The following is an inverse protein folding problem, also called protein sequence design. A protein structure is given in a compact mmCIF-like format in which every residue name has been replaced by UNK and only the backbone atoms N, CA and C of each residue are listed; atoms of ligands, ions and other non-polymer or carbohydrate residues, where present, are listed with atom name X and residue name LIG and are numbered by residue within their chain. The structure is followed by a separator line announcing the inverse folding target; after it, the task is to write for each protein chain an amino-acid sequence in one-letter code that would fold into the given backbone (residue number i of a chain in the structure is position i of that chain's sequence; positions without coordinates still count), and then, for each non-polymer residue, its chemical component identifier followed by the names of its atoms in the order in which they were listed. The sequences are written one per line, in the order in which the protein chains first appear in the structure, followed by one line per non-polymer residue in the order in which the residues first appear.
data_IF_548780669723
#
_entry.id   IF_548780669723
#
_cell.length_a   1.000
_cell.length_b   1.000
_cell.length_c   1.000
_cell.angle_alpha   90.00
_cell.angle_beta   90.00
_cell.angle_gamma   90.00
#
_symmetry.space_group_name_H-M   'P 1'
#
loop_
_entity.id
_entity.type
_entity.pdbx_description
1 polymer ?
#
# COMPACT_ATOMS: atom_id res chain seq x y z
N UNK A 1 -11.28 -0.65 -9.81
CA UNK A 1 -9.76 0.11 -9.47
C UNK A 1 -9.08 -1.42 -10.71
N UNK A 2 -8.49 -0.69 -11.40
CA UNK A 2 -7.80 -1.90 -12.17
C UNK A 2 -6.70 -2.92 -11.03
N UNK A 3 -7.13 -3.92 -10.71
CA UNK A 3 -6.69 -4.81 -9.33
C UNK A 3 -5.18 -5.16 -9.66
N UNK A 4 -4.82 -5.62 -11.21
CA UNK A 4 -4.33 -6.06 -11.53
C UNK A 4 -2.87 -5.07 -11.33
N UNK A 5 -3.01 -3.77 -11.52
CA UNK A 5 -2.25 -2.61 -11.23
C UNK A 5 -1.86 -2.43 -10.35
N UNK A 6 -2.45 -2.32 -9.38
CA UNK A 6 -2.45 -1.79 -7.48
C UNK A 6 -1.41 -3.28 -7.43
N UNK A 7 -1.52 -4.19 -7.56
CA UNK A 7 -0.84 -5.56 -7.56
C UNK A 7 0.16 -5.73 -7.54
N UNK A 8 0.31 -5.26 -8.78
CA UNK A 8 2.17 -5.22 -9.92
C UNK A 8 2.66 -4.02 -9.14
N UNK A 9 1.99 -3.03 -8.77
CA UNK A 9 2.52 -1.75 -8.08
C UNK A 9 3.49 -2.31 -6.64
N UNK A 10 1.90 -3.22 -6.11
CA UNK A 10 2.35 -3.43 -4.53
C UNK A 10 4.01 -4.36 -4.63
N UNK A 11 3.86 -5.57 -5.41
CA UNK A 11 4.57 -6.20 -5.47
C UNK A 11 6.45 -5.98 -6.12
N UNK A 12 6.24 -4.94 -7.18
CA UNK A 12 7.16 -4.29 -7.43
C UNK A 12 7.74 -3.08 -6.31
N UNK A 13 6.87 -2.87 -5.22
CA UNK A 13 7.51 -1.72 -3.69
C UNK A 13 8.17 -3.16 -3.19
N UNK A 14 7.72 -4.51 -3.15
CA UNK A 14 8.22 -5.36 -1.87
C UNK A 14 9.44 -5.42 -2.64
N UNK A 15 10.07 -5.86 -3.93
CA UNK A 15 11.32 -6.16 -5.03
C UNK A 15 12.27 -4.82 -4.54
N UNK A 16 11.43 -3.89 -4.37
CA UNK A 16 12.17 -2.59 -4.49
C UNK A 16 12.83 -2.56 -2.72
N UNK A 17 11.91 -2.65 -2.15
CA UNK A 17 12.30 -2.69 -0.69
C UNK A 17 13.22 -4.17 -0.40
N UNK A 18 13.08 -5.23 -0.90
CA UNK A 18 13.80 -6.21 -0.74
C UNK A 18 15.52 -5.95 -1.27
N UNK A 19 15.88 -5.14 -2.46
CA UNK A 19 17.04 -4.77 -2.86
C UNK A 19 17.63 -3.40 -1.95
N UNK A 20 16.96 -3.03 -1.88
CA UNK A 20 17.24 -2.14 -0.42
C UNK A 20 17.37 -2.72 0.82
N UNK A 21 17.12 -3.29 0.41
CA UNK A 21 17.23 -4.46 2.68
C UNK A 21 18.75 -4.84 2.25
N UNK A 22 18.92 -5.98 1.05
CA UNK A 22 20.11 -6.36 1.04
C UNK A 22 21.10 -5.66 0.82
N UNK A 23 20.91 -4.58 -0.35
CA UNK A 23 21.65 -3.83 -0.94
C UNK A 23 23.24 -4.60 -0.82
N UNK A 24 23.72 -5.53 -1.41
CA UNK A 24 24.75 -5.80 -1.01
C UNK A 24 26.37 -5.07 -1.91
N UNK A 25 25.51 -4.01 -2.57
CA UNK A 25 26.15 -2.71 -3.22
C UNK A 25 25.72 -1.71 -3.22
N UNK A 26 26.23 -0.43 -3.27
CA UNK A 26 25.50 0.68 -3.34
C UNK A 26 24.41 0.92 -4.22
N UNK A 27 25.23 0.79 -5.47
CA UNK A 27 23.75 0.65 -6.34
C UNK A 27 22.87 -0.33 -6.72
N UNK A 28 23.10 -1.58 -5.82
CA UNK A 28 21.54 -2.31 -5.51
C UNK A 28 20.63 -1.31 -5.09
N UNK A 29 21.30 -1.21 -3.70
CA UNK A 29 20.44 -0.38 -3.18
C UNK A 29 19.78 0.48 -3.49
N UNK A 30 20.52 1.31 -4.70
CA UNK A 30 19.78 2.95 -5.41
C UNK A 30 18.84 2.45 -6.52
N UNK A 31 19.30 0.95 -6.94
CA UNK A 31 17.91 0.74 -8.29
C UNK A 31 16.78 0.11 -7.47
N UNK A 32 16.87 -0.36 -6.18
CA UNK A 32 15.99 -0.79 -4.97
C UNK A 32 15.45 0.18 -4.72
N UNK A 33 16.21 1.85 -4.59
CA UNK A 33 14.99 2.80 -4.28
C UNK A 33 14.21 3.54 -5.42
N UNK A 34 14.82 3.40 -6.51
CA UNK A 34 14.39 3.53 -7.97
C UNK A 34 13.20 2.40 -8.15
N UNK A 35 13.35 1.38 -8.04
CA UNK A 35 12.01 0.28 -8.05
C UNK A 35 10.90 1.04 -7.11
N UNK A 36 11.32 1.15 -5.60
CA UNK A 36 10.51 1.29 -4.87
C UNK A 36 9.56 2.33 -5.12
N UNK A 37 10.15 3.58 -5.44
CA UNK A 37 9.25 5.21 -5.68
C UNK A 37 8.61 5.22 -6.66
N UNK A 38 9.53 4.33 -7.74
CA UNK A 38 8.16 3.89 -9.21
C UNK A 38 7.10 3.09 -8.91
N UNK A 39 6.99 2.07 -8.13
CA UNK A 39 5.92 1.19 -7.79
C UNK A 39 5.14 1.74 -7.09
N UNK A 40 5.00 2.77 -6.12
CA UNK A 40 4.81 3.47 -5.40
C UNK A 40 3.63 4.61 -5.91
N UNK A 41 4.04 5.13 -6.72
CA UNK A 41 3.82 6.28 -7.54
C UNK A 41 2.33 6.45 -8.03
N UNK A 42 2.06 5.38 -8.83
CA UNK A 42 0.85 5.42 -8.74
C UNK A 42 -0.49 4.93 -8.00
N UNK A 43 0.22 3.97 -6.88
CA UNK A 43 -1.09 3.76 -5.35
C UNK A 43 -1.91 4.87 -5.07
N UNK A 44 -1.19 5.72 -4.96
CA UNK A 44 -2.24 7.36 -4.28
C UNK A 44 -2.95 7.60 -5.06
N UNK A 45 -2.88 7.78 -6.57
CA UNK A 45 -3.83 8.88 -7.20
C UNK A 45 -5.12 7.36 -7.80
N UNK A 46 -4.51 6.23 -7.82
CA UNK A 46 -5.36 5.03 -8.16
C UNK A 46 -6.61 4.85 -7.11
N UNK A 47 -6.14 4.63 -5.71
CA UNK A 47 -6.99 4.84 -4.79
C UNK A 47 -8.11 5.86 -4.70
N UNK A 48 -7.68 6.94 -4.76
CA UNK A 48 -8.15 8.42 -5.12
C UNK A 48 -9.11 8.45 -6.27
N UNK A 49 -8.82 8.43 -7.34
CA UNK A 49 -9.76 8.13 -8.19
C UNK A 49 -10.74 6.85 -8.33
N UNK A 50 -10.58 5.92 -6.95
CA UNK A 50 -11.64 4.75 -6.84
C UNK A 50 -12.54 5.11 -5.96
N UNK A 51 -12.34 6.55 -4.61
CA UNK A 51 -13.16 7.35 -3.96
C UNK A 51 -14.65 7.35 -4.57
N UNK A 52 -14.93 8.24 -5.28
CA UNK A 52 -16.25 8.27 -6.32
C UNK A 52 -17.27 7.00 -5.97
N UNK A 53 -16.77 5.69 -6.74
CA UNK A 53 -17.16 4.67 -6.77
C UNK A 53 -17.74 3.73 -5.85
N UNK A 54 -16.62 4.36 -4.10
CA UNK A 54 -16.75 3.74 -2.87
C UNK A 54 -18.13 4.40 -2.73
N UNK A 55 -17.93 5.79 -2.17
CA UNK A 55 -19.12 6.69 -1.57
C UNK A 55 -20.06 7.11 -2.29
N UNK A 56 -20.06 6.99 -3.73
CA UNK A 56 -21.08 7.96 -4.66
C UNK A 56 -20.11 9.75 -4.89
N UNK A 57 -20.52 9.99 -5.83
CA UNK A 57 -20.08 11.35 -6.47
C UNK A 57 -20.14 12.76 -5.48
N UNK A 58 -21.41 12.31 -4.61
CA UNK A 58 -21.52 14.01 -4.02
C UNK A 58 -20.88 13.71 -2.58
N UNK A 59 -20.58 12.30 -1.56
CA UNK A 59 -19.58 12.19 -0.66
C UNK A 59 -18.16 12.10 -1.54
N UNK A 60 -17.82 12.27 -2.27
CA UNK A 60 -16.24 11.84 -3.04
C UNK A 60 -15.67 12.84 -2.42
N UNK A 61 -15.47 14.28 -2.49
CA UNK A 61 -14.90 15.05 -2.06
C UNK A 61 -14.70 14.99 -0.13
N UNK A 62 -15.25 15.65 0.36
CA UNK A 62 -15.14 14.87 1.93
C UNK A 62 -14.15 13.92 1.94
N UNK A 63 -14.94 12.62 1.19
CA UNK A 63 -13.95 11.66 1.56
C UNK A 63 -12.46 11.48 1.66
N UNK A 64 -12.20 12.12 0.34
CA UNK A 64 -10.98 12.10 -0.52
C UNK A 64 -9.90 13.51 0.84
N UNK A 65 -10.77 14.71 1.08
CA UNK A 65 -10.19 15.13 2.36
C UNK A 65 -10.12 14.69 3.79
N UNK A 66 -10.77 13.57 3.92
CA UNK A 66 -10.43 12.55 5.03
C UNK A 66 -9.37 12.10 5.02
N UNK A 67 -9.63 11.09 3.62
CA UNK A 67 -8.33 10.05 3.07
C UNK A 67 -6.63 10.57 2.79
N UNK A 68 -6.91 12.06 2.33
CA UNK A 68 -5.32 13.01 3.03
C UNK A 68 -4.89 13.35 4.00
N UNK A 69 -6.01 13.43 4.59
CA UNK A 69 -5.46 14.18 6.41
C UNK A 69 -4.91 13.09 6.87
N UNK A 70 -5.94 11.85 6.83
CA UNK A 70 -5.67 10.51 7.62
C UNK A 70 -3.66 10.43 7.12
N UNK A 71 -3.81 10.29 5.47
CA UNK A 71 -2.65 10.08 5.07
C UNK A 71 -1.13 10.66 5.43
N UNK A 72 -1.65 12.16 5.53
CA UNK A 72 -0.70 13.09 5.98
C UNK A 72 -0.35 12.69 7.51
N UNK A 73 -0.94 12.25 8.25
CA UNK A 73 -0.71 11.88 9.90
C UNK A 73 0.21 10.69 9.73
N UNK A 74 -0.35 9.61 9.05
CA UNK A 74 0.43 8.40 9.17
C UNK A 74 2.03 8.32 8.44
N UNK A 75 1.93 9.69 6.77
CA UNK A 75 3.44 9.71 6.74
C UNK A 75 4.59 10.05 7.95
N UNK A 76 3.99 11.10 8.24
CA UNK A 76 3.96 11.95 9.82
C UNK A 76 4.86 11.12 10.90
N UNK A 77 3.84 9.74 10.80
CA UNK A 77 4.12 9.37 12.34
C UNK A 77 5.13 8.25 11.95
N UNK A 78 4.85 7.46 10.33
CA UNK A 78 5.91 6.63 10.25
C UNK A 78 7.31 6.94 9.95
N UNK A 79 7.34 8.31 8.90
CA UNK A 79 8.31 9.64 9.08
C UNK A 79 8.97 9.39 9.86
N UNK A 80 8.69 9.76 11.29
CA UNK A 80 9.35 10.17 12.75
C UNK A 80 9.81 8.99 13.06
N UNK A 81 9.13 7.90 13.03
CA UNK A 81 9.47 6.45 13.50
C UNK A 81 10.43 5.84 13.05
N UNK A 82 10.79 5.90 11.71
CA UNK A 82 11.60 5.56 11.04
C UNK A 82 13.07 6.44 10.91
N UNK A 83 12.95 7.61 11.36
CA UNK A 83 14.18 8.32 11.45
C UNK A 83 14.40 8.27 12.89
N UNK A 84 13.54 8.39 13.80
CA UNK A 84 14.11 7.74 15.25
C UNK A 84 14.65 6.73 15.53
N UNK A 85 14.64 5.36 15.13
CA UNK A 85 14.87 3.95 15.05
C UNK A 85 16.23 4.42 14.27
N UNK A 86 16.18 5.03 13.07
CA UNK A 86 17.72 4.95 12.28
C UNK A 86 18.82 5.85 13.03
N UNK A 87 18.54 6.83 14.10
CA UNK A 87 19.11 7.49 15.03
C UNK A 87 19.42 6.01 16.65
N UNK A 88 18.55 5.50 16.92
CA UNK A 88 18.54 4.99 18.05
C UNK A 88 19.49 3.59 18.05
N UNK A 89 18.96 3.02 16.88
CA UNK A 89 19.99 1.81 16.25
C UNK A 89 20.90 1.83 15.39
N UNK A 90 20.87 2.13 14.10
CA UNK A 90 21.13 2.41 12.68
C UNK A 90 20.82 2.70 11.66
N UNK A 91 21.24 3.14 10.57
CA UNK A 91 20.34 3.87 9.40
C UNK A 91 20.25 2.72 8.81
N UNK A 92 20.98 1.48 8.66
CA UNK A 92 20.76 0.11 8.09
C UNK A 92 19.29 -0.44 8.35
N UNK A 93 18.74 0.23 9.25
CA UNK A 93 17.64 -0.44 9.62
C UNK A 93 16.56 -0.19 8.66
N UNK A 94 16.69 1.61 8.10
CA UNK A 94 15.15 2.02 6.81
C UNK A 94 15.15 1.02 5.89
N UNK A 95 15.88 0.06 5.24
CA UNK A 95 15.55 -1.10 4.00
C UNK A 95 14.97 -2.09 4.59
N UNK A 96 15.02 -2.77 6.09
CA UNK A 96 13.87 -3.73 6.78
C UNK A 96 12.76 -2.88 7.32
N UNK A 97 12.84 -2.00 7.54
CA UNK A 97 11.68 -0.72 7.91
C UNK A 97 10.61 -0.76 6.65
N UNK A 98 11.10 -0.82 5.91
CA UNK A 98 10.32 -0.12 4.53
C UNK A 98 9.68 -1.46 3.82
N UNK A 99 10.99 -2.57 3.97
CA UNK A 99 10.31 -4.04 3.80
C UNK A 99 9.21 -4.28 4.50
N UNK A 100 9.28 -4.15 5.72
CA UNK A 100 7.94 -4.35 6.93
C UNK A 100 6.93 -3.61 6.53
N UNK A 101 6.51 -2.39 5.93
CA UNK A 101 5.83 -1.41 5.71
C UNK A 101 5.24 -2.23 4.24
N UNK A 102 5.98 -2.40 3.00
CA UNK A 102 5.38 -2.86 2.20
C UNK A 102 4.76 -4.12 2.04
N UNK A 103 5.16 -5.24 3.17
CA UNK A 103 4.61 -6.18 3.14
C UNK A 103 3.16 -6.35 3.81
N UNK A 104 3.48 -5.33 5.09
CA UNK A 104 2.03 -5.17 5.93
C UNK A 104 0.86 -4.77 4.93
N UNK A 105 2.01 -3.52 3.88
CA UNK A 105 -0.06 -3.03 2.81
C UNK A 105 -0.02 -4.13 2.00
N UNK A 106 0.92 -4.85 1.26
CA UNK A 106 0.11 -5.94 0.45
C UNK A 106 -0.64 -7.14 1.04
N UNK A 107 -0.28 -7.15 2.17
CA UNK A 107 -1.02 -8.22 3.13
C UNK A 107 -3.02 -7.60 3.52
N UNK A 108 -2.42 -6.64 4.07
CA UNK A 108 -3.88 -5.78 3.95
C UNK A 108 -4.42 -6.01 2.49
N UNK A 109 -4.09 -5.28 1.89
CA UNK A 109 -4.81 -5.37 0.44
C UNK A 109 -5.05 -6.90 0.06
N UNK A 110 -4.51 -7.88 -0.11
CA UNK A 110 -4.61 -9.21 -0.54
C UNK A 110 -5.88 -9.56 0.54
N UNK A 111 -5.93 -9.29 1.79
CA UNK A 111 -6.85 -9.59 3.04
C UNK A 111 -8.35 -8.55 2.39
N UNK A 112 -7.94 -7.71 2.12
CA UNK A 112 -9.59 -6.65 1.64
C UNK A 112 -10.04 -7.17 0.44
N UNK A 113 -8.90 -7.68 -0.55
CA UNK A 113 -9.60 -8.59 -1.51
C UNK A 113 -10.13 -10.13 -1.95
N UNK A 114 -9.74 -10.65 -0.17
CA UNK A 114 -10.11 -11.90 -0.27
C UNK A 114 -11.23 -11.26 0.74
N UNK A 115 -11.87 -10.67 1.47
CA UNK A 115 -12.93 -10.10 2.21
C UNK A 115 -13.99 -9.92 1.23
N UNK A 116 -13.80 -9.50 0.03
CA UNK A 116 -15.13 -9.18 -0.95
C UNK A 116 -15.32 -9.86 -1.57
N UNK A 117 -14.47 -10.64 -2.27
CA UNK A 117 -14.61 -12.11 -2.58
C UNK A 117 -15.70 -13.00 -2.10
N UNK A 118 -15.80 -13.07 -0.31
CA UNK A 118 -15.91 -14.14 0.18
C UNK A 118 -18.06 -13.20 0.56
N UNK A 119 -17.94 -11.61 0.39
CA UNK A 119 -19.14 -11.51 0.39
C UNK A 119 -20.02 -11.42 -1.04
N UNK A 120 -19.22 -11.07 -2.06
CA UNK A 120 -20.02 -11.39 -3.68
C UNK A 120 -20.72 -12.93 -3.45
N UNK A 121 -19.69 -13.78 -2.84
CA UNK A 121 -19.87 -15.45 -3.35
C UNK A 121 -20.95 -16.08 -2.12
N UNK A 122 -21.30 -15.14 -1.00
CA UNK A 122 -21.74 -15.66 -0.39
C UNK A 122 -23.13 -15.04 -0.35
N UNK A 123 -23.21 -13.17 -1.23
CA UNK A 123 -24.48 -13.25 -1.40
C UNK A 123 -25.16 -14.45 -2.70
N UNK A 124 -24.55 -14.49 -3.53
CA UNK A 124 -25.16 -15.17 -4.86
C UNK A 124 -25.31 -16.56 -4.10
N UNK A 125 -24.59 -17.38 -3.26
CA UNK A 125 -25.26 -18.57 -2.92
C UNK A 125 -26.47 -18.25 -1.92
N UNK A 126 -26.69 -16.96 -1.50
CA UNK A 126 -28.29 -16.64 -0.70
C UNK A 126 -29.07 -16.71 -2.01
N UNK A 127 -28.99 -16.23 -2.96
CA UNK A 127 -30.03 -15.78 -3.66
C UNK A 127 -30.21 -17.09 -4.49
N UNK A 128 -29.43 -18.52 -4.93
CA UNK A 128 -30.10 -19.53 -5.30
C UNK A 128 -30.44 -20.27 -4.21
N UNK A 129 -30.31 -20.17 -2.66
CA UNK A 129 -31.24 -20.66 -1.80
C UNK A 129 -32.62 -20.27 -1.47
N UNK A 130 -32.82 -19.49 -1.95
CA UNK A 130 -33.80 -18.71 -1.49
C UNK A 130 -35.22 -18.78 -2.59
N UNK A 131 -34.49 -19.48 -4.27
CA UNK A 131 -35.24 -19.43 -5.20
C UNK A 131 -35.92 -21.13 -4.98
#
# INVERSE_FOLDING_TARGET
ANLTLLRACMLGGVVGALLLTLSPTPTVGFIGLVVLGFSLAPVFPTLIAETPKRVGRRHAANAIGFQIGVAGLGASILVGFAAWLASAVSPEVIGPFLMIIMLVTFALHERMIAMQMRATTGAAAQTAAGD
#
